data_IF_825474225382
#
_entry.id   IF_825474225382
#
_cell.length_a   1.000
_cell.length_b   1.000
_cell.length_c   1.000
_cell.angle_alpha   90.00
_cell.angle_beta   90.00
_cell.angle_gamma   90.00
#
_symmetry.space_group_name_H-M   'P 1'
#
loop_
_entity.id
_entity.type
_entity.pdbx_description
1 polymer ?
#
# COMPACT_ATOMS: atom_id res chain seq x y z
N UNK A 1 25.10 -32.82 -16.06
CA UNK A 1 23.99 -31.75 -16.68
C UNK A 1 23.10 -32.34 -17.45
N UNK A 2 21.85 -31.91 -17.16
CA UNK A 2 20.60 -32.44 -17.45
C UNK A 2 20.04 -31.11 -18.56
N UNK A 3 19.65 -31.64 -19.69
CA UNK A 3 18.72 -30.44 -21.04
C UNK A 3 17.98 -29.57 -20.22
N UNK A 4 16.75 -29.90 -19.45
CA UNK A 4 16.27 -29.46 -18.57
C UNK A 4 16.70 -28.63 -17.04
N UNK A 5 18.21 -28.75 -16.90
CA UNK A 5 18.25 -27.79 -16.16
C UNK A 5 19.10 -26.93 -17.00
N UNK A 6 19.87 -26.69 -17.74
CA UNK A 6 20.78 -26.05 -18.31
C UNK A 6 19.40 -24.70 -19.34
N UNK A 7 18.11 -25.39 -19.42
CA UNK A 7 17.46 -24.67 -19.47
C UNK A 7 16.77 -23.23 -18.88
N UNK A 8 16.52 -24.53 -17.29
CA UNK A 8 16.14 -23.44 -16.36
C UNK A 8 17.28 -22.55 -16.06
N UNK A 9 18.20 -22.72 -15.87
CA UNK A 9 19.61 -21.72 -15.91
C UNK A 9 19.29 -20.47 -16.52
N UNK A 10 19.36 -21.02 -17.71
CA UNK A 10 19.18 -19.57 -18.97
C UNK A 10 17.88 -18.84 -18.92
N UNK A 11 16.85 -19.24 -18.67
CA UNK A 11 15.63 -18.50 -18.05
C UNK A 11 15.89 -17.49 -16.95
N UNK A 12 16.60 -18.53 -15.92
CA UNK A 12 16.84 -17.36 -14.90
C UNK A 12 17.73 -16.59 -14.96
N UNK A 13 18.78 -16.41 -16.14
CA UNK A 13 20.27 -15.55 -16.05
C UNK A 13 19.16 -14.31 -17.07
N UNK A 14 18.50 -14.81 -17.81
CA UNK A 14 17.78 -13.71 -18.46
C UNK A 14 16.84 -13.17 -17.78
N UNK A 15 15.98 -13.59 -16.96
CA UNK A 15 15.15 -12.90 -15.83
C UNK A 15 16.28 -11.90 -14.94
N UNK A 16 17.26 -12.37 -14.68
CA UNK A 16 18.08 -11.64 -13.41
C UNK A 16 18.68 -10.83 -14.14
N UNK A 17 18.83 -10.50 -15.51
CA UNK A 17 19.75 -9.58 -16.43
C UNK A 17 18.44 -8.11 -16.84
N UNK A 18 17.40 -8.83 -16.82
CA UNK A 18 16.05 -7.96 -17.26
C UNK A 18 15.75 -7.16 -15.84
N UNK A 19 15.79 -7.59 -14.70
CA UNK A 19 15.68 -7.36 -13.20
C UNK A 19 16.81 -5.88 -13.00
N UNK A 20 17.72 -6.47 -13.83
CA UNK A 20 19.21 -5.39 -13.29
C UNK A 20 18.62 -4.34 -13.88
N UNK A 21 17.98 -3.98 -15.74
CA UNK A 21 17.33 -2.96 -15.88
C UNK A 21 16.72 -1.91 -15.23
N UNK A 22 15.92 -2.67 -14.21
CA UNK A 22 14.92 -2.26 -13.63
C UNK A 22 15.66 -1.65 -12.04
N UNK A 23 16.65 -1.80 -11.58
CA UNK A 23 17.06 -1.65 -9.95
C UNK A 23 16.62 -0.20 -9.90
N UNK A 24 16.61 0.58 -10.52
CA UNK A 24 16.62 1.97 -10.46
C UNK A 24 14.53 2.24 -10.26
N UNK A 25 14.09 1.82 -11.04
CA UNK A 25 12.92 1.86 -10.80
C UNK A 25 12.36 1.21 -9.61
N UNK A 26 12.96 0.10 -8.66
CA UNK A 26 12.76 -0.07 -8.15
C UNK A 26 13.38 0.22 -6.77
N UNK A 27 14.14 0.59 -6.83
CA UNK A 27 14.56 1.60 -6.00
C UNK A 27 13.47 2.61 -5.67
N UNK A 28 13.16 3.54 -6.58
CA UNK A 28 12.54 4.24 -6.77
C UNK A 28 10.88 3.82 -5.93
N UNK A 29 10.90 2.51 -5.84
CA UNK A 29 9.28 1.96 -5.44
C UNK A 29 9.67 1.59 -4.28
N UNK A 30 10.57 1.60 -3.72
CA UNK A 30 11.02 0.87 -2.19
C UNK A 30 10.77 2.49 -1.50
N UNK A 31 11.17 3.73 -2.07
CA UNK A 31 11.31 4.75 -1.76
C UNK A 31 10.20 5.05 -1.45
N UNK A 32 9.14 5.32 -2.70
CA UNK A 32 7.83 5.90 -2.35
C UNK A 32 6.73 4.95 -1.95
N UNK A 33 7.29 3.86 -1.53
CA UNK A 33 6.56 3.22 -0.30
C UNK A 33 7.05 3.52 0.91
N UNK A 34 7.81 3.56 1.36
CA UNK A 34 8.47 4.85 2.64
C UNK A 34 7.75 6.33 2.79
N UNK A 35 8.02 6.86 2.01
CA UNK A 35 7.19 7.61 1.41
C UNK A 35 5.90 7.95 1.99
N UNK A 36 4.67 6.84 1.73
CA UNK A 36 3.37 6.70 1.65
C UNK A 36 3.31 6.27 2.98
N UNK A 37 4.05 5.71 3.83
CA UNK A 37 4.10 5.19 5.02
C UNK A 37 3.90 6.85 6.01
N UNK A 38 5.24 7.69 5.33
CA UNK A 38 5.22 9.25 6.32
C UNK A 38 3.69 10.14 5.99
N UNK A 39 3.18 9.94 4.64
CA UNK A 39 2.25 10.56 4.83
C UNK A 39 1.08 10.17 5.07
N UNK A 40 0.84 8.64 6.06
CA UNK A 40 0.10 8.45 5.99
C UNK A 40 -0.32 8.95 7.64
N UNK A 41 1.08 8.42 8.14
CA UNK A 41 1.22 9.30 9.59
C UNK A 41 0.87 10.56 9.79
N UNK A 42 1.72 11.16 8.85
CA UNK A 42 1.24 12.72 9.20
C UNK A 42 -0.44 13.02 8.77
N UNK A 43 -1.02 12.23 8.17
CA UNK A 43 -2.31 12.74 7.59
C UNK A 43 -2.91 11.96 8.83
N UNK A 44 -2.99 11.03 9.69
CA UNK A 44 -3.63 10.71 10.49
C UNK A 44 -3.27 11.42 11.62
N UNK A 45 -2.32 12.28 12.64
CA UNK A 45 -2.05 12.94 13.31
C UNK A 45 -2.28 14.52 13.07
N UNK A 46 -1.84 15.28 11.77
CA UNK A 46 -2.60 16.37 12.12
C UNK A 46 -3.73 16.89 10.59
N UNK A 47 -4.05 15.94 10.30
CA UNK A 47 -4.73 15.80 9.15
C UNK A 47 -4.03 16.57 8.09
N UNK A 48 -3.84 16.11 6.71
CA UNK A 48 -3.18 17.33 5.68
C UNK A 48 -4.18 17.59 5.18
N UNK A 49 -4.04 19.23 4.56
CA UNK A 49 -4.66 19.85 3.86
C UNK A 49 -4.87 19.29 2.67
N UNK A 50 -5.90 19.96 1.69
CA UNK A 50 -6.31 19.50 0.46
C UNK A 50 -5.32 19.68 -0.81
N UNK A 51 -4.81 20.89 -0.39
CA UNK A 51 -3.68 20.64 -1.46
C UNK A 51 -2.56 20.11 -0.89
N UNK A 52 -1.88 19.42 0.20
CA UNK A 52 -1.17 18.42 0.38
C UNK A 52 -1.91 17.31 -0.09
N UNK A 53 -2.80 16.88 -0.10
CA UNK A 53 -3.50 15.54 -0.42
C UNK A 53 -3.33 15.68 -2.11
N UNK A 54 -3.71 16.77 -2.56
CA UNK A 54 -2.86 16.52 -4.35
C UNK A 54 -1.87 16.83 -4.66
N UNK A 55 -1.42 17.25 -4.35
CA UNK A 55 0.13 17.13 -4.84
C UNK A 55 0.62 16.20 -4.29
N UNK A 56 0.75 15.24 -2.46
CA UNK A 56 1.02 13.64 -2.74
C UNK A 56 0.79 13.12 -3.87
N UNK A 57 -1.07 12.97 -4.64
CA UNK A 57 -1.83 12.45 -5.35
C UNK A 57 -0.80 12.16 -6.56
N UNK A 58 -0.13 13.45 -7.33
CA UNK A 58 0.45 13.84 -8.46
C UNK A 58 1.75 13.21 -8.10
N UNK A 59 2.56 13.63 -7.08
CA UNK A 59 3.82 12.99 -7.22
C UNK A 59 3.93 11.60 -7.29
N UNK A 60 3.21 10.48 -6.47
CA UNK A 60 2.67 9.15 -6.79
C UNK A 60 2.06 9.09 -7.87
N UNK A 61 1.72 9.63 -9.24
CA UNK A 61 1.16 9.55 -10.99
C UNK A 61 2.72 9.63 -11.27
N UNK A 62 3.50 10.80 -11.01
CA UNK A 62 4.82 11.03 -11.88
C UNK A 62 5.96 10.68 -11.23
N UNK A 63 6.35 9.54 -9.91
CA UNK A 63 6.91 9.49 -9.78
C UNK A 63 8.73 8.38 -10.35
N UNK A 64 7.85 7.95 -11.14
CA UNK A 64 8.85 7.07 -12.17
C UNK A 64 9.78 8.25 -13.04
N UNK A 65 9.62 9.11 -13.42
CA UNK A 65 9.50 10.42 -14.69
C UNK A 65 10.86 11.10 -13.75
N UNK A 66 10.88 11.38 -12.32
CA UNK A 66 11.85 11.56 -11.61
C UNK A 66 13.07 11.19 -11.77
N UNK A 67 14.24 12.28 -11.97
CA UNK A 67 15.47 11.79 -12.32
C UNK A 67 16.56 10.46 -11.07
N UNK A 68 15.66 10.65 -10.25
CA UNK A 68 16.28 9.90 -8.70
C UNK A 68 15.46 9.97 -7.78
N UNK A 69 15.76 9.24 -6.29
CA UNK A 69 15.04 9.37 -5.31
C UNK A 69 15.26 10.98 -4.65
N UNK A 70 16.31 11.73 -4.65
CA UNK A 70 16.28 12.71 -3.76
C UNK A 70 15.74 13.70 -4.48
N UNK A 71 14.74 13.95 -5.55
CA UNK A 71 14.18 14.25 -6.27
C UNK A 71 12.78 14.06 -6.07
N UNK A 72 12.58 12.77 -5.33
CA UNK A 72 11.15 12.17 -5.19
C UNK A 72 10.85 13.11 -3.45
N UNK A 73 12.21 12.58 -2.77
CA UNK A 73 12.06 12.94 -1.23
C UNK A 73 11.98 14.50 -1.24
N UNK A 74 12.96 15.41 -1.87
CA UNK A 74 12.86 16.95 -2.24
C UNK A 74 11.10 17.62 -2.38
N UNK A 75 10.60 16.86 -3.57
CA UNK A 75 9.42 17.20 -3.37
C UNK A 75 8.14 16.32 -2.34
N UNK A 76 8.36 15.52 -1.55
CA UNK A 76 7.52 15.18 -0.94
C UNK A 76 8.07 16.35 0.65
N UNK A 77 9.03 16.92 1.17
CA UNK A 77 9.75 17.75 1.77
C UNK A 77 8.94 18.84 1.67
N UNK A 78 8.82 18.59 0.14
CA UNK A 78 7.49 20.31 -0.25
C UNK A 78 6.19 19.61 0.07
N UNK A 79 5.85 19.20 -0.04
CA UNK A 79 3.99 18.78 0.65
C UNK A 79 4.26 18.52 1.89
N UNK A 80 4.73 18.26 2.62
CA UNK A 80 4.52 17.58 3.99
C UNK A 80 6.08 18.07 4.79
N UNK A 81 6.03 18.84 5.11
CA UNK A 81 7.22 19.90 5.71
C UNK A 81 7.63 18.47 6.98
N UNK A 82 8.80 18.62 7.31
CA UNK A 82 9.50 17.75 8.26
C UNK A 82 9.26 18.08 9.88
N UNK A 83 8.55 19.54 9.78
CA UNK A 83 7.89 19.89 11.00
C UNK A 83 6.57 19.35 11.26
N UNK A 84 5.70 18.75 10.05
CA UNK A 84 4.65 18.00 10.27
C UNK A 84 4.93 16.77 10.61
N UNK A 85 5.91 15.93 10.63
CA UNK A 85 6.29 14.53 10.85
C UNK A 85 6.82 14.55 12.24
N UNK A 86 6.03 13.33 12.91
CA UNK A 86 6.42 13.10 13.89
C UNK A 86 7.62 11.94 13.28
N UNK A 87 8.61 11.90 13.72
CA UNK A 87 9.83 11.11 13.33
C UNK A 87 9.73 9.49 14.14
N UNK A 88 9.51 9.03 12.82
CA UNK A 88 9.29 7.26 12.86
C UNK A 88 10.64 7.05 12.23
N UNK A 89 12.02 7.64 12.49
CA UNK A 89 13.26 6.96 12.30
C UNK A 89 12.97 5.98 12.76
N UNK A 90 12.71 4.80 12.41
CA UNK A 90 13.08 3.03 12.60
C UNK A 90 13.90 2.68 11.30
N UNK A 91 15.15 3.06 11.77
CA UNK A 91 15.84 1.81 11.15
C UNK A 91 15.69 0.53 11.34
N UNK A 92 14.79 -0.11 10.41
CA UNK A 92 14.29 -1.34 10.52
C UNK A 92 13.44 -1.82 9.15
N UNK A 93 14.11 -2.80 8.71
CA UNK A 93 14.19 -3.90 7.83
C UNK A 93 12.80 -5.25 8.71
N UNK A 94 12.19 -4.45 10.05
CA UNK A 94 11.66 -5.40 10.96
C UNK A 94 10.20 -4.90 10.13
N UNK A 95 9.94 -3.72 9.22
CA UNK A 95 8.69 -3.64 8.96
C UNK A 95 8.21 -4.38 8.24
N UNK A 96 8.78 -4.61 6.93
CA UNK A 96 8.86 -5.06 5.30
C UNK A 96 8.12 -6.48 5.65
N UNK A 97 8.47 -7.02 6.90
CA UNK A 97 8.40 -8.70 7.61
C UNK A 97 6.51 -8.58 7.88
N UNK A 98 6.11 -7.98 8.53
CA UNK A 98 5.00 -7.47 8.48
C UNK A 98 3.22 -7.60 7.78
N UNK A 99 4.37 -6.74 6.65
CA UNK A 99 3.07 -6.16 5.54
C UNK A 99 3.26 -7.19 4.62
N UNK A 100 4.50 -7.79 4.31
CA UNK A 100 4.32 -9.29 3.08
C UNK A 100 4.45 -11.08 3.90
N UNK A 101 4.69 -10.97 5.06
CA UNK A 101 4.85 -12.08 6.10
C UNK A 101 3.28 -12.81 6.23
N UNK A 102 2.53 -12.87 5.54
CA UNK A 102 1.50 -14.57 6.02
C UNK A 102 1.84 -15.10 5.72
N UNK A 103 3.50 -16.27 6.04
CA UNK A 103 3.22 -17.20 5.54
C UNK A 103 1.71 -18.25 5.41
N UNK A 104 1.82 -18.33 3.87
CA UNK A 104 0.26 -18.91 3.20
C UNK A 104 0.65 -20.50 4.21
N UNK A 105 0.42 -20.06 5.47
CA UNK A 105 -0.05 -21.69 6.63
C UNK A 105 -0.38 -23.23 5.53
N UNK A 106 0.63 -23.64 5.42
CA UNK A 106 0.06 -25.03 4.71
C UNK A 106 -0.85 -25.80 5.16
N UNK A 107 -1.91 -26.45 5.01
CA UNK A 107 -3.04 -26.82 5.17
C UNK A 107 -2.59 -27.86 5.21
N UNK A 108 -2.12 -28.26 6.34
CA UNK A 108 -2.09 -29.47 6.95
C UNK A 108 -3.38 -30.38 7.27
N UNK A 109 -3.77 -31.07 6.21
CA UNK A 109 -4.82 -32.02 6.26
C UNK A 109 -4.62 -33.39 7.61
N UNK A 110 -4.96 -32.97 8.56
CA UNK A 110 -5.43 -33.95 9.57
C UNK A 110 -6.91 -33.83 10.12
N UNK A 111 -7.63 -34.56 9.78
CA UNK A 111 -8.70 -34.81 10.22
C UNK A 111 -8.95 -35.31 11.79
N UNK A 112 -9.81 -34.76 12.51
CA UNK A 112 -10.25 -35.07 13.56
C UNK A 112 -11.81 -34.00 13.68
N UNK A 113 -12.91 -35.12 14.33
CA UNK A 113 -14.30 -34.77 14.69
C UNK A 113 -14.03 -34.08 15.93
N UNK A 114 -15.15 -33.32 16.04
CA UNK A 114 -15.50 -32.29 17.70
C UNK A 114 -16.01 -31.20 17.24
N UNK A 115 -17.42 -31.42 17.74
CA UNK A 115 -18.16 -30.00 17.35
C UNK A 115 -18.52 -29.36 19.23
N UNK A 116 -18.88 -28.22 18.45
CA UNK A 116 -19.37 -27.23 19.12
C UNK A 116 -18.80 -25.96 19.70
N UNK A 117 -19.42 -24.98 19.19
CA UNK A 117 -18.79 -23.39 19.43
C UNK A 117 -19.50 -22.45 18.97
N UNK A 118 -20.88 -22.35 19.51
CA UNK A 118 -21.79 -20.73 19.11
C UNK A 118 -21.02 -19.62 18.58
N UNK A 119 -21.31 -18.94 17.44
CA UNK A 119 -21.78 -17.57 17.00
C UNK A 119 -22.60 -16.86 17.73
N UNK A 120 -22.76 -16.76 18.78
CA UNK A 120 -23.61 -15.39 18.85
C UNK A 120 -23.44 -13.84 18.71
N UNK A 121 -23.73 -12.96 17.98
CA UNK A 121 -24.01 -11.59 18.41
C UNK A 121 -23.94 -11.18 16.70
N UNK A 122 -24.74 -10.94 16.68
CA UNK A 122 -25.60 -9.96 15.72
C UNK A 122 -24.61 -8.99 15.00
N UNK A 123 -24.72 -8.78 13.71
CA UNK A 123 -24.26 -7.66 12.98
C UNK A 123 -25.34 -7.01 12.69
N UNK A 124 -25.58 -5.45 13.44
CA UNK A 124 -26.90 -4.83 13.14
C UNK A 124 -26.65 -4.19 11.77
N UNK A 125 -27.03 -4.38 11.03
CA UNK A 125 -27.47 -4.25 9.06
C UNK A 125 -28.30 -2.67 9.21
N UNK A 126 -27.63 -1.92 9.57
CA UNK A 126 -28.11 -0.19 9.03
C UNK A 126 -28.71 -0.22 7.67
N UNK A 127 -30.16 -0.03 7.76
CA UNK A 127 -31.06 0.10 6.43
C UNK A 127 -30.98 1.35 5.86
N UNK A 128 -31.13 1.31 4.75
CA UNK A 128 -31.47 2.37 3.65
C UNK A 128 -32.08 3.40 3.83
N UNK A 129 -32.21 4.44 4.81
CA UNK A 129 -33.02 5.41 4.92
C UNK A 129 -33.52 5.35 3.15
N UNK A 130 -34.90 6.00 3.10
CA UNK A 130 -35.55 6.40 1.81
C UNK A 130 -35.62 7.81 1.73
N UNK A 131 -35.58 8.53 0.95
CA UNK A 131 -35.39 9.91 0.80
C UNK A 131 -36.82 9.90 0.07
N UNK A 132 -37.91 10.73 1.18
CA UNK A 132 -38.77 10.96 0.90
C UNK A 132 -39.12 12.44 0.15
N UNK A 133 -39.08 12.60 -1.06
CA UNK A 133 -39.56 14.32 -1.54
C UNK A 133 -40.58 14.72 -1.06
N UNK A 134 -41.06 15.62 -0.52
CA UNK A 134 -42.38 16.41 -0.17
C UNK A 134 -42.51 17.41 -1.52
N UNK A 135 -44.61 17.45 -1.69
CA UNK A 135 -44.54 18.24 -3.02
C UNK A 135 -44.08 19.82 -3.31
N UNK A 136 -44.25 20.31 -3.79
CA UNK A 136 -44.75 21.70 -4.18
C UNK A 136 -46.06 21.97 -4.98
N UNK A 137 -46.53 22.23 -4.80
CA UNK A 137 -47.85 23.28 -5.22
C UNK A 137 -47.37 24.05 -5.97
N UNK A 138 -48.26 24.43 -7.57
CA UNK A 138 -48.00 25.43 -8.03
C UNK A 138 -49.10 25.78 -8.08
N UNK A 139 -49.56 27.11 -7.78
CA UNK A 139 -50.63 27.77 -7.92
C UNK A 139 -50.66 28.60 -9.46
N UNK A 140 -51.28 28.45 -10.47
CA UNK A 140 -51.97 29.63 -11.00
C UNK A 140 -53.21 29.51 -11.71
#
# INVERSE_FOLDING_TARGET
ESFVQAMLRHSDQETAKMLQGFNDEIAKGRHMHKLTSRYFTAHKQEKTTKRQDWEWKRLCEGYLELPDKDAIQLRFDEIIPPELRVVVDADDASYMNDWYGHPRSSRQTQAHQGDNGCLDTEMDFLQPVAVAHPSGKSSK
#
